data_IF_100749686614
#
_entry.id   IF_100749686614
#
_cell.length_a   1.000
_cell.length_b   1.000
_cell.length_c   1.000
_cell.angle_alpha   90.00
_cell.angle_beta   90.00
_cell.angle_gamma   90.00
#
_symmetry.space_group_name_H-M   'P 1'
#
loop_
_entity.id
_entity.type
_entity.pdbx_description
1 polymer ?
#
# COMPACT_ATOMS: atom_id res chain seq x y z
N UNK A 1 9.71 9.31 -5.61
CA UNK A 1 10.77 8.60 -5.06
C UNK A 1 10.29 9.08 -3.64
N UNK A 2 10.60 7.96 -2.69
CA UNK A 2 10.70 7.63 -1.25
C UNK A 2 11.86 7.71 -0.67
N UNK A 3 12.22 8.35 0.17
CA UNK A 3 13.75 8.32 1.06
C UNK A 3 13.25 7.92 2.62
N UNK A 4 13.98 7.13 3.14
CA UNK A 4 14.06 7.15 4.55
C UNK A 4 15.42 6.89 5.13
N UNK A 5 15.81 7.98 5.76
CA UNK A 5 17.15 7.52 6.13
C UNK A 5 17.28 8.23 7.73
N UNK A 6 17.54 6.60 8.54
CA UNK A 6 18.14 6.31 9.80
C UNK A 6 17.00 6.35 10.72
N UNK A 7 15.53 5.96 9.95
CA UNK A 7 14.17 6.48 10.63
C UNK A 7 14.21 5.68 11.99
N UNK A 8 13.45 6.29 13.28
CA UNK A 8 13.46 5.85 14.64
C UNK A 8 11.95 5.96 15.04
N UNK A 9 11.45 5.26 15.38
CA UNK A 9 9.70 5.67 15.79
C UNK A 9 9.42 4.21 16.71
N UNK A 10 9.35 4.75 17.95
CA UNK A 10 8.68 4.35 19.21
C UNK A 10 7.28 4.68 19.64
N UNK A 11 6.41 4.00 20.26
CA UNK A 11 5.14 4.04 21.11
C UNK A 11 5.39 3.62 22.46
N UNK A 12 4.91 4.59 23.52
CA UNK A 12 4.55 4.44 25.10
C UNK A 12 6.07 3.68 24.81
N UNK A 13 7.24 4.42 24.59
CA UNK A 13 8.65 3.75 24.75
C UNK A 13 8.95 2.73 24.15
N UNK A 14 8.05 2.11 23.76
CA UNK A 14 8.65 0.74 23.05
C UNK A 14 9.06 1.07 21.24
N UNK A 15 10.58 0.79 21.10
CA UNK A 15 11.28 0.77 19.80
C UNK A 15 10.63 -0.03 18.73
N UNK A 16 9.54 0.19 18.00
CA UNK A 16 9.06 -0.07 16.87
C UNK A 16 9.65 -0.30 15.54
N UNK A 17 10.49 1.01 15.06
CA UNK A 17 11.66 1.44 13.91
C UNK A 17 12.91 1.48 14.31
N UNK A 18 13.66 1.00 14.48
CA UNK A 18 15.27 1.02 14.79
C UNK A 18 16.58 1.45 14.17
N UNK A 19 16.09 2.49 12.96
CA UNK A 19 17.08 3.12 11.94
C UNK A 19 16.74 2.49 10.95
N UNK A 20 15.52 2.86 9.98
CA UNK A 20 15.05 1.90 9.20
C UNK A 20 15.85 3.32 7.90
N UNK A 21 16.60 2.57 7.18
CA UNK A 21 16.96 3.08 5.70
C UNK A 21 16.43 2.41 4.26
N UNK A 22 15.83 3.49 3.86
CA UNK A 22 14.83 2.60 2.89
C UNK A 22 14.89 4.10 1.21
N UNK A 23 14.73 3.50 0.13
CA UNK A 23 15.06 4.35 -1.10
C UNK A 23 14.34 3.48 -2.09
N UNK A 24 13.09 4.29 -2.59
CA UNK A 24 12.50 3.57 -3.60
C UNK A 24 12.35 4.63 -4.54
N UNK A 25 12.97 4.24 -5.63
CA UNK A 25 12.40 4.54 -7.17
C UNK A 25 11.24 5.38 -7.64
N UNK A 26 10.87 6.15 -8.54
CA UNK A 26 9.81 6.27 -9.15
C UNK A 26 9.51 4.89 -10.58
N UNK A 27 8.69 4.33 -10.18
CA UNK A 27 8.10 3.23 -10.45
C UNK A 27 8.32 1.88 -9.89
N UNK A 28 9.31 2.07 -9.61
CA UNK A 28 9.55 0.86 -8.52
C UNK A 28 8.82 0.20 -7.68
N UNK A 29 8.66 -1.22 -7.35
CA UNK A 29 7.57 -2.29 -6.99
C UNK A 29 8.58 -2.66 -6.06
N UNK A 30 7.99 -2.38 -4.61
CA UNK A 30 8.59 -2.83 -3.17
C UNK A 30 7.99 -3.64 -2.58
N UNK A 31 7.99 -4.82 -2.39
CA UNK A 31 7.57 -5.62 -0.82
C UNK A 31 8.51 -5.22 0.27
N UNK A 32 7.85 -5.09 1.25
CA UNK A 32 8.32 -5.47 2.78
C UNK A 32 7.44 -6.35 3.29
N UNK A 33 8.50 -7.45 3.72
CA UNK A 33 8.24 -8.80 4.39
C UNK A 33 8.29 -8.51 5.87
N UNK A 34 8.03 -9.63 6.81
CA UNK A 34 8.42 -10.02 8.23
C UNK A 34 7.11 -10.46 9.00
N UNK A 35 7.53 -10.71 9.81
CA UNK A 35 6.42 -10.86 11.03
C UNK A 35 5.32 -10.07 11.65
N UNK A 36 4.22 -10.36 11.83
CA UNK A 36 3.02 -9.48 12.49
C UNK A 36 3.44 -8.78 13.70
N UNK A 37 3.23 -7.54 13.37
CA UNK A 37 3.71 -6.40 14.81
C UNK A 37 5.17 -6.30 14.38
N UNK A 38 6.09 -6.70 13.72
CA UNK A 38 6.93 -5.94 12.96
C UNK A 38 7.25 -4.21 12.96
N UNK A 39 6.47 -3.97 12.46
CA UNK A 39 6.57 -2.17 11.97
C UNK A 39 6.10 -1.84 10.71
N UNK A 40 5.95 -2.97 10.20
CA UNK A 40 5.24 -2.86 8.56
C UNK A 40 4.43 -1.60 8.14
N UNK A 41 3.07 -1.50 9.10
CA UNK A 41 1.74 -0.90 9.02
C UNK A 41 2.43 0.59 9.28
N UNK A 42 3.35 0.25 10.65
CA UNK A 42 3.74 1.99 11.15
C UNK A 42 4.89 2.32 9.94
N UNK A 43 5.36 1.80 9.43
CA UNK A 43 6.17 2.50 8.21
C UNK A 43 5.29 2.84 7.09
N UNK A 44 4.17 2.16 6.59
CA UNK A 44 3.37 2.60 5.74
C UNK A 44 3.20 4.04 5.75
N UNK A 45 2.47 4.53 7.64
CA UNK A 45 1.97 5.28 7.75
C UNK A 45 2.70 6.62 8.87
N UNK A 46 4.14 6.35 8.03
CA UNK A 46 5.43 7.28 8.07
C UNK A 46 5.26 8.06 6.71
N UNK A 47 5.48 7.25 5.64
CA UNK A 47 5.44 7.48 4.39
C UNK A 47 4.53 8.45 3.82
N UNK A 48 3.64 8.68 4.43
CA UNK A 48 2.23 9.35 4.60
C UNK A 48 2.04 10.10 4.97
N UNK A 49 3.36 10.21 6.46
CA UNK A 49 3.03 11.31 7.26
C UNK A 49 1.90 11.32 8.12
N UNK A 50 1.50 9.90 8.50
CA UNK A 50 0.54 10.18 9.62
C UNK A 50 1.13 10.27 10.81
N UNK A 51 2.40 9.34 10.70
CA UNK A 51 3.22 9.63 12.27
C UNK A 51 4.64 10.31 11.30
N UNK A 52 5.22 10.85 12.65
CA UNK A 52 6.66 11.43 12.02
C UNK A 52 7.59 10.47 13.01
N UNK A 53 8.77 11.25 12.51
CA UNK A 53 9.88 9.60 12.89
C UNK A 53 10.07 10.49 14.07
N UNK A 54 10.79 9.70 15.18
CA UNK A 54 11.40 10.71 16.48
C UNK A 54 12.79 10.85 16.41
N UNK A 55 13.07 9.77 14.94
CA UNK A 55 14.77 10.90 14.46
C UNK A 55 14.53 10.33 13.47
N UNK A 56 15.82 11.01 12.54
CA UNK A 56 15.67 10.37 11.13
C UNK A 56 14.86 11.54 10.12
N UNK A 57 14.77 11.09 8.78
CA UNK A 57 14.23 11.90 7.82
C UNK A 57 13.24 10.53 7.06
N UNK A 58 12.33 11.26 6.72
CA UNK A 58 11.35 11.20 5.67
C UNK A 58 10.92 12.02 4.90
N UNK A 59 11.66 11.86 3.88
CA UNK A 59 11.51 12.83 2.26
C UNK A 59 10.66 11.72 1.02
N UNK A 60 9.45 12.76 0.66
CA UNK A 60 8.77 12.03 -0.87
C UNK A 60 9.29 13.62 -1.59
N UNK A 61 9.41 12.97 -2.60
CA UNK A 61 9.43 13.52 -4.16
C UNK A 61 10.84 14.80 -3.58
N UNK A 62 11.60 14.46 -2.68
CA UNK A 62 12.78 15.24 -1.96
C UNK A 62 12.06 16.22 -0.66
N UNK A 63 10.87 16.77 -0.82
CA UNK A 63 9.99 17.17 0.35
C UNK A 63 10.62 16.31 1.87
N UNK A 64 10.99 16.97 2.75
CA UNK A 64 11.34 16.18 3.73
C UNK A 64 9.64 16.40 4.95
N UNK A 65 9.04 15.39 5.52
CA UNK A 65 7.83 15.02 6.18
C UNK A 65 7.57 16.19 7.33
N UNK A 66 9.30 16.48 8.44
CA UNK A 66 9.15 17.07 9.06
C UNK A 66 9.42 19.00 8.88
N UNK A 67 9.51 19.27 7.84
CA UNK A 67 9.46 21.06 7.50
C UNK A 67 8.02 21.07 6.50
N UNK A 68 7.16 20.53 6.34
CA UNK A 68 5.97 20.17 5.64
C UNK A 68 4.91 21.33 6.64
N UNK A 69 4.69 22.09 5.66
CA UNK A 69 2.77 23.17 6.55
C UNK A 69 1.90 21.90 6.41
N UNK A 70 1.26 22.37 7.25
CA UNK A 70 -0.06 21.59 7.35
C UNK A 70 -0.83 20.94 5.83
N UNK A 71 -0.39 22.39 5.00
CA UNK A 71 -1.35 22.26 3.80
C UNK A 71 -0.85 21.62 3.02
N UNK A 72 1.19 21.76 3.21
CA UNK A 72 1.86 20.94 1.62
C UNK A 72 1.64 19.74 2.17
N UNK A 73 1.53 19.19 3.75
CA UNK A 73 1.58 17.51 3.93
C UNK A 73 0.14 16.99 3.68
N UNK A 74 -0.90 17.87 3.52
CA UNK A 74 -2.31 17.60 2.81
C UNK A 74 -1.94 17.44 1.48
N UNK A 75 -1.24 18.26 0.94
CA UNK A 75 -1.44 18.14 -0.92
C UNK A 75 -0.12 16.66 -1.13
N UNK A 76 0.63 16.40 -0.26
CA UNK A 76 1.78 14.96 0.09
C UNK A 76 0.59 13.93 -0.10
N UNK A 77 -0.20 13.92 0.69
CA UNK A 77 -0.65 13.02 1.05
C UNK A 77 -1.76 12.66 0.00
N UNK A 78 -2.47 13.18 -1.13
CA UNK A 78 -2.65 13.14 -2.69
C UNK A 78 -1.85 12.88 -3.63
N UNK A 79 -0.75 12.66 -3.30
CA UNK A 79 0.41 11.61 -4.22
C UNK A 79 0.35 10.18 -3.68
N UNK A 80 -0.29 9.68 -3.16
CA UNK A 80 -0.93 8.50 -2.62
C UNK A 80 -2.04 7.77 -2.53
N UNK A 81 -2.21 6.56 -2.78
CA UNK A 81 -3.62 5.81 -3.03
C UNK A 81 -3.24 4.91 -1.76
N UNK A 82 -3.79 3.90 -1.68
CA UNK A 82 -3.74 3.06 -0.20
C UNK A 82 -5.27 1.98 0.14
N UNK A 83 -4.54 0.96 0.14
CA UNK A 83 -5.46 -0.46 0.03
C UNK A 83 -5.17 -1.06 1.37
N UNK A 84 -6.24 -0.82 2.31
CA UNK A 84 -6.18 -1.12 3.41
C UNK A 84 -6.60 -2.75 3.57
N UNK A 85 -6.02 -3.34 4.82
CA UNK A 85 -6.08 -4.59 5.18
C UNK A 85 -8.13 -5.55 4.85
N UNK A 86 -8.48 -4.77 5.30
CA UNK A 86 -9.69 -4.90 5.61
C UNK A 86 -10.77 -4.35 3.90
N UNK A 87 -10.20 -3.54 3.32
CA UNK A 87 -10.42 -2.53 2.16
C UNK A 87 -10.93 -1.18 2.80
N UNK A 88 -11.34 -1.29 3.69
CA UNK A 88 -11.62 -0.10 4.52
C UNK A 88 -13.17 1.19 3.97
N UNK A 89 -13.65 0.15 3.54
CA UNK A 89 -15.14 0.63 3.02
C UNK A 89 -15.92 1.49 4.13
N UNK A 90 -16.40 2.64 3.51
CA UNK A 90 -17.46 3.26 4.27
C UNK A 90 -18.76 2.52 4.36
N UNK A 91 -19.22 1.71 5.16
CA UNK A 91 -20.39 0.84 5.66
C UNK A 91 -21.62 1.31 5.38
N UNK A 92 -21.68 3.33 4.94
CA UNK A 92 -23.04 3.72 5.19
C UNK A 92 -22.73 4.61 3.06
N UNK A 93 -21.92 4.53 2.74
CA UNK A 93 -21.74 4.43 0.86
C UNK A 93 -21.79 3.58 0.08
N UNK A 94 -22.45 3.85 -1.12
CA UNK A 94 -22.30 2.52 -1.95
C UNK A 94 -20.72 2.27 -2.82
N UNK A 95 -20.82 1.33 -3.51
CA UNK A 95 -19.78 1.51 -4.27
C UNK A 95 -19.28 2.79 -4.79
N UNK A 96 -20.56 3.46 -5.55
CA UNK A 96 -20.04 4.42 -6.53
C UNK A 96 -19.23 5.88 -5.87
N UNK A 97 -19.90 6.05 -4.55
CA UNK A 97 -19.60 6.67 -3.20
C UNK A 97 -18.24 6.30 -3.06
N UNK A 98 -18.38 5.51 -2.14
CA UNK A 98 -16.95 4.80 -1.90
C UNK A 98 -15.32 5.32 -3.24
N UNK A 99 -15.62 5.21 -4.25
CA UNK A 99 -15.19 5.22 -5.40
C UNK A 99 -14.64 6.63 -5.69
N UNK A 100 -15.39 7.65 -5.80
CA UNK A 100 -15.56 8.90 -5.85
C UNK A 100 -14.89 9.39 -4.81
N UNK A 101 -15.25 9.14 -3.87
CA UNK A 101 -15.22 9.87 -2.05
C UNK A 101 -13.53 10.74 -2.40
N UNK A 102 -12.46 10.46 -3.05
CA UNK A 102 -10.99 11.08 -3.23
C UNK A 102 -11.44 12.32 -4.37
N UNK A 103 -11.91 11.86 -4.85
CA UNK A 103 -12.17 13.08 -6.15
C UNK A 103 -13.12 14.08 -5.85
N UNK A 104 -14.22 13.86 -4.89
CA UNK A 104 -15.27 14.62 -4.89
C UNK A 104 -14.32 15.23 -3.36
N UNK A 105 -14.25 15.12 -2.90
CA UNK A 105 -13.31 15.67 -1.23
C UNK A 105 -12.08 16.56 -1.74
N UNK A 106 -11.38 15.89 -2.19
CA UNK A 106 -10.29 16.55 -2.47
C UNK A 106 -10.06 17.43 -3.75
N UNK A 107 -10.50 16.73 -5.30
CA UNK A 107 -10.52 17.63 -6.13
C UNK A 107 -11.69 18.24 -6.75
N UNK A 108 -12.73 18.43 -5.99
CA UNK A 108 -14.12 19.24 -5.55
C UNK A 108 -15.02 19.11 -6.62
N UNK A 109 -15.16 18.07 -7.10
CA UNK A 109 -15.71 17.18 -8.11
C UNK A 109 -16.96 17.15 -7.87
N UNK A 110 -18.06 17.40 -8.32
CA UNK A 110 -19.81 16.78 -8.18
C UNK A 110 -19.50 15.69 -8.46
N UNK A 111 -20.81 14.74 -7.54
CA UNK A 111 -20.45 12.97 -7.53
C UNK A 111 -21.22 12.90 -9.32
N UNK A 112 -21.62 13.86 -10.40
CA UNK A 112 -22.24 13.38 -11.12
C UNK A 112 -20.87 13.95 -12.36
N UNK A 113 -20.17 14.72 -11.86
CA UNK A 113 -18.75 15.01 -13.26
C UNK A 113 -18.02 13.79 -12.60
N UNK A 114 -18.01 12.93 -11.56
CA UNK A 114 -16.85 11.84 -11.11
C UNK A 114 -17.47 10.41 -11.54
N UNK A 115 -19.13 10.14 -12.60
CA UNK A 115 -19.39 9.18 -12.49
C UNK A 115 -18.96 8.58 -13.52
N UNK A 116 -18.64 9.36 -14.45
CA UNK A 116 -17.54 8.08 -15.61
C UNK A 116 -16.73 7.66 -14.85
N UNK A 117 -15.69 8.60 -14.65
CA UNK A 117 -14.52 8.27 -13.74
C UNK A 117 -14.51 7.11 -12.91
N UNK A 118 -15.75 6.87 -12.34
CA UNK A 118 -16.29 5.61 -11.44
C UNK A 118 -16.42 4.65 -12.31
N UNK A 119 -17.23 4.62 -13.42
CA UNK A 119 -17.58 3.73 -14.31
C UNK A 119 -16.58 3.20 -14.86
N UNK A 120 -15.21 3.58 -15.22
CA UNK A 120 -14.42 3.37 -16.18
C UNK A 120 -13.40 2.56 -15.02
N UNK A 121 -13.10 3.01 -13.80
CA UNK A 121 -12.33 2.46 -12.41
C UNK A 121 -13.18 1.23 -12.37
N UNK A 122 -14.57 1.12 -12.14
CA UNK A 122 -15.21 -0.48 -11.69
C UNK A 122 -14.96 -1.63 -12.95
N UNK A 123 -14.89 -1.22 -14.62
CA UNK A 123 -14.64 -1.56 -15.63
C UNK A 123 -13.34 -2.35 -15.12
N UNK A 124 -12.39 -1.42 -14.65
CA UNK A 124 -10.93 -1.63 -14.84
C UNK A 124 -10.77 -2.96 -13.64
N UNK A 125 -11.36 -3.18 -12.16
CA UNK A 125 -11.02 -3.50 -11.90
C UNK A 125 -12.52 -4.85 -11.84
N UNK A 126 -13.00 -4.86 -12.32
CA UNK A 126 -13.63 -6.17 -13.33
C UNK A 126 -15.20 -6.13 -12.03
N UNK A 127 -15.52 -4.75 -11.57
CA UNK A 127 -16.79 -4.52 -10.70
C UNK A 127 -17.83 -3.56 -11.34
N UNK A 128 -17.71 -4.02 -12.78
CA UNK A 128 -18.85 -3.17 -13.54
C UNK A 128 -20.35 -3.75 -13.61
N UNK A 129 -21.19 -2.69 -13.65
CA UNK A 129 -22.38 -2.96 -12.89
C UNK A 129 -22.74 -2.88 -10.95
N UNK A 130 -21.56 -2.77 -10.46
CA UNK A 130 -21.78 -2.61 -9.07
C UNK A 130 -21.76 -1.15 -8.57
N UNK A 131 -22.15 -0.22 -8.98
CA UNK A 131 -22.38 1.09 -8.20
C UNK A 131 -23.21 1.43 -7.09
N UNK A 132 -24.21 1.21 -7.44
CA UNK A 132 -25.57 0.83 -6.32
C UNK A 132 -25.30 0.29 -5.31
N UNK A 133 -24.30 -1.05 -5.18
CA UNK A 133 -24.30 -2.02 -4.21
C UNK A 133 -23.59 -1.42 -2.74
N UNK A 134 -24.17 -1.82 -1.18
CA UNK A 134 -23.76 -1.62 -0.39
C UNK A 134 -22.20 -2.40 -0.38
N UNK A 135 -21.42 -2.17 0.53
CA UNK A 135 -20.52 -3.08 1.20
C UNK A 135 -20.80 -3.97 1.68
N UNK A 136 -21.56 -4.24 2.53
CA UNK A 136 -22.71 -5.15 3.41
C UNK A 136 -23.09 -6.32 2.03
N UNK A 137 -23.10 -5.95 0.59
CA UNK A 137 -23.49 -6.71 -0.16
C UNK A 137 -22.18 -7.66 -0.82
N UNK A 138 -21.19 -7.11 -0.57
CA UNK A 138 -20.26 -7.64 -1.05
C UNK A 138 -19.14 -8.41 -0.82
N UNK A 139 -19.06 -9.49 -1.52
CA UNK A 139 -17.63 -10.71 -0.52
C UNK A 139 -16.27 -10.01 -0.64
N UNK A 140 -15.35 -10.67 0.44
CA UNK A 140 -14.03 -10.01 0.72
C UNK A 140 -13.56 -10.03 -0.54
N UNK A 141 -13.50 -10.67 -2.05
CA UNK A 141 -12.57 -10.35 -2.84
C UNK A 141 -13.37 -9.07 -3.87
N UNK A 142 -14.17 -9.11 -3.36
CA UNK A 142 -15.25 -7.56 -4.52
C UNK A 142 -14.81 -6.33 -3.14
N UNK A 143 -14.62 -7.02 -2.08
CA UNK A 143 -14.55 -5.30 -1.16
C UNK A 143 -13.38 -5.32 -1.55
N UNK A 144 -12.13 -6.06 -1.71
CA UNK A 144 -11.14 -5.55 -2.40
C UNK A 144 -10.58 -5.20 -3.12
N UNK A 145 -11.45 -5.36 -4.55
CA UNK A 145 -11.68 -4.46 -6.05
C UNK A 145 -12.02 -2.96 -5.40
N UNK A 146 -13.23 -2.90 -5.01
CA UNK A 146 -13.63 -1.78 -4.70
C UNK A 146 -12.63 -0.76 -3.98
N UNK A 147 -11.61 -1.18 -3.03
CA UNK A 147 -10.77 -1.01 -2.26
C UNK A 147 -9.39 -0.49 -3.21
N UNK A 148 -8.88 -1.12 -4.50
CA UNK A 148 -8.18 -1.06 -5.29
C UNK A 148 -9.01 0.22 -6.11
N UNK A 149 -10.32 0.11 -6.45
CA UNK A 149 -10.52 1.36 -7.28
C UNK A 149 -10.28 2.55 -6.70
N UNK A 150 -10.45 2.69 -5.65
CA UNK A 150 -11.15 4.04 -4.31
C UNK A 150 -9.63 4.09 -4.20
N UNK A 151 -8.60 3.29 -4.10
CA UNK A 151 -6.78 3.91 -4.07
C UNK A 151 -6.46 4.58 -5.17
N UNK A 152 -6.73 4.30 -6.86
CA UNK A 152 -6.44 4.68 -7.89
C UNK A 152 -6.82 5.75 -8.32
N UNK A 153 -8.45 5.79 -7.73
CA UNK A 153 -9.31 7.29 -7.88
C UNK A 153 -8.70 8.85 -9.01
N UNK A 154 -7.87 8.82 -7.52
CA UNK A 154 -7.05 10.20 -7.83
C UNK A 154 -6.06 10.49 -8.42
N UNK A 155 -5.58 9.03 -9.25
CA UNK A 155 -4.36 8.67 -9.90
C UNK A 155 -3.22 9.35 -9.40
N UNK A 156 -3.12 8.76 -7.97
CA UNK A 156 -1.78 8.80 -7.46
C UNK A 156 -0.43 8.45 -7.97
N UNK A 157 0.51 8.87 -7.41
CA UNK A 157 1.99 8.72 -8.06
C UNK A 157 2.03 7.04 -7.28
N UNK A 158 1.93 7.11 -6.12
CA UNK A 158 2.52 6.16 -5.31
C UNK A 158 1.46 5.49 -4.61
N UNK A 159 1.18 4.30 -4.85
CA UNK A 159 0.37 2.90 -4.21
C UNK A 159 0.61 2.39 -3.41
N UNK A 160 -0.11 2.61 -1.72
CA UNK A 160 0.37 1.58 -0.82
C UNK A 160 -0.75 0.61 -0.26
N UNK A 161 0.01 -1.01 -0.68
CA UNK A 161 -1.07 -2.16 -0.27
C UNK A 161 -0.77 -2.64 1.11
N UNK A 162 -1.23 -2.59 2.03
CA UNK A 162 -1.43 -3.52 3.24
C UNK A 162 -1.89 -4.22 3.34
N UNK A 163 -1.68 -5.47 3.24
CA UNK A 163 -1.83 -7.18 3.16
C UNK A 163 -2.93 -7.61 2.59
N UNK A 164 -3.17 -6.77 0.97
CA UNK A 164 -3.86 -6.98 0.06
C UNK A 164 -4.94 -8.17 -0.28
N UNK A 165 -3.95 -9.34 -0.18
CA UNK A 165 -4.86 -10.58 -0.37
C UNK A 165 -5.35 -11.36 1.43
N UNK A 166 -4.53 -10.68 2.41
CA UNK A 166 -5.04 -11.29 3.24
C UNK A 166 -6.82 -11.70 4.13
N UNK A 167 -6.78 -13.43 4.27
CA UNK A 167 -8.57 -13.28 4.29
C UNK A 167 -8.91 -13.94 3.12
N UNK A 168 -8.73 -13.94 2.11
CA UNK A 168 -8.80 -14.44 0.69
C UNK A 168 -8.30 -16.24 0.69
N UNK A 169 -9.11 -16.56 -0.27
CA UNK A 169 -8.90 -17.86 -0.50
C UNK A 169 -7.80 -17.62 -1.42
N UNK A 170 -6.87 -18.81 -2.27
CA UNK A 170 -5.50 -18.59 -2.69
C UNK A 170 -6.00 -18.79 -4.08
N UNK A 171 -7.45 -18.73 -4.91
CA UNK A 171 -7.72 -18.38 -5.81
C UNK A 171 -8.09 -16.87 -6.32
N UNK A 172 -9.19 -16.51 -5.20
CA UNK A 172 -8.99 -14.96 -5.05
C UNK A 172 -7.55 -14.04 -4.39
N UNK A 173 -7.02 -14.69 -4.26
CA UNK A 173 -5.60 -14.00 -3.88
C UNK A 173 -4.86 -13.53 -5.01
N UNK A 174 -4.35 -15.13 -5.69
CA UNK A 174 -3.88 -14.64 -7.43
C UNK A 174 -4.64 -13.61 -8.09
N UNK A 175 -6.18 -13.24 -8.19
CA UNK A 175 -6.57 -12.50 -9.10
C UNK A 175 -6.66 -10.95 -8.56
N UNK A 176 -6.23 -10.53 -6.92
CA UNK A 176 -6.04 -9.53 -6.64
C UNK A 176 -4.74 -9.27 -7.18
N UNK A 177 -3.51 -10.16 -6.90
CA UNK A 177 -2.18 -9.96 -7.13
C UNK A 177 -2.13 -9.69 -8.59
N UNK A 178 -2.74 -10.44 -9.38
CA UNK A 178 -2.80 -9.69 -10.97
C UNK A 178 -3.04 -8.43 -11.10
N UNK A 179 -4.01 -8.63 -10.81
CA UNK A 179 -5.02 -6.70 -10.43
C UNK A 179 -4.29 -6.04 -10.27
N UNK A 180 -3.30 -6.17 -9.22
CA UNK A 180 -2.08 -5.03 -8.44
C UNK A 180 -0.82 -4.64 -9.56
N UNK A 181 -0.43 -6.29 -10.44
CA UNK A 181 0.39 -6.07 -11.15
C UNK A 181 -0.12 -5.61 -12.35
N UNK A 182 -1.46 -5.85 -13.07
CA UNK A 182 -2.28 -4.92 -14.38
C UNK A 182 -2.26 -3.20 -13.73
N UNK A 183 -2.54 -3.19 -13.04
CA UNK A 183 -3.09 -1.57 -12.74
C UNK A 183 -1.51 -1.11 -12.44
N UNK A 184 -0.78 -1.29 -11.77
CA UNK A 184 1.15 -0.88 -11.76
C UNK A 184 1.65 -0.73 -13.09
N UNK A 185 1.48 -1.29 -13.65
CA UNK A 185 2.06 -1.32 -14.74
C UNK A 185 1.00 -0.46 -16.22
N UNK A 186 -0.19 0.02 -15.86
CA UNK A 186 -0.83 0.58 -16.57
C UNK A 186 -0.74 2.01 -16.50
N UNK A 187 -0.76 2.21 -15.21
CA UNK A 187 -1.02 3.41 -14.69
C UNK A 187 0.40 4.17 -14.11
N UNK A 188 1.70 3.28 -14.70
CA UNK A 188 3.11 3.52 -14.03
C UNK A 188 3.27 3.91 -12.73
N UNK A 189 2.62 3.35 -11.87
CA UNK A 189 2.21 3.18 -10.17
C UNK A 189 3.62 3.27 -9.67
N UNK A 190 4.47 3.78 -8.85
CA UNK A 190 5.07 3.53 -7.71
C UNK A 190 4.61 2.96 -6.65
N UNK A 191 4.80 1.14 -6.72
CA UNK A 191 4.11 0.63 -5.24
C UNK A 191 4.89 -0.08 -3.88
N UNK A 192 4.36 -0.40 -3.18
CA UNK A 192 4.82 -1.08 -2.06
C UNK A 192 3.48 -1.49 -1.10
N UNK A 193 4.45 -3.14 -1.51
CA UNK A 193 3.25 -4.00 -0.67
C UNK A 193 4.17 -4.41 0.88
N UNK A 194 2.91 -3.95 2.00
CA UNK A 194 3.66 -4.63 3.11
C UNK A 194 2.76 -6.34 2.71
N UNK A 195 3.52 -7.25 3.46
CA UNK A 195 2.92 -8.68 3.26
C UNK A 195 3.57 -9.89 4.15
N UNK A 196 2.69 -10.45 4.43
CA UNK A 196 3.29 -12.26 4.70
C UNK A 196 3.15 -13.38 3.87
N UNK A 197 2.40 -12.38 3.22
CA UNK A 197 2.26 -14.31 1.91
C UNK A 197 3.12 -14.11 0.88
N UNK A 198 3.60 -15.06 0.81
CA UNK A 198 4.57 -15.78 -0.55
C UNK A 198 4.61 -15.25 -1.77
N UNK A 199 3.33 -15.74 -2.06
CA UNK A 199 2.98 -15.71 -3.65
C UNK A 199 2.93 -14.25 -4.37
N UNK A 200 2.28 -13.32 -2.73
CA UNK A 200 1.68 -12.05 -2.96
C UNK A 200 3.39 -11.35 -3.53
N UNK A 201 4.32 -11.73 -2.69
CA UNK A 201 5.82 -11.20 -2.84
C UNK A 201 6.06 -11.15 -4.03
N UNK A 202 6.63 -12.62 -4.24
CA UNK A 202 7.40 -12.77 -5.85
C UNK A 202 6.24 -12.29 -7.37
N UNK A 203 4.79 -12.46 -7.33
CA UNK A 203 4.41 -11.73 -8.08
C UNK A 203 4.49 -10.24 -8.52
N UNK A 204 4.18 -9.73 -7.22
CA UNK A 204 4.58 -7.67 -7.15
C UNK A 204 4.95 -7.49 -7.15
N UNK A 205 6.64 -7.23 -6.65
CA UNK A 205 7.69 -7.01 -6.82
C UNK A 205 8.78 -7.21 -7.08
N UNK A 206 9.56 -5.98 -7.50
CA UNK A 206 10.83 -6.00 -8.37
C UNK A 206 12.19 -6.23 -7.06
N UNK A 207 11.83 -5.55 -6.28
CA UNK A 207 12.09 -5.56 -4.20
C UNK A 207 11.51 -6.11 -3.39
N UNK A 208 12.69 -6.93 -2.96
CA UNK A 208 11.80 -7.43 -1.49
C UNK A 208 12.81 -7.28 -0.06
N UNK A 209 12.16 -6.29 0.62
CA UNK A 209 12.86 -5.85 1.83
C UNK A 209 12.29 -6.84 3.26
N UNK A 210 13.10 -7.44 3.79
CA UNK A 210 12.68 -8.75 5.09
C UNK A 210 12.91 -7.35 6.41
N UNK A 211 11.87 -6.58 6.85
CA UNK A 211 11.59 -6.36 7.90
C UNK A 211 11.62 -7.31 9.07
N UNK A 212 12.95 -7.07 10.16
CA UNK A 212 13.67 -7.72 11.08
C UNK A 212 14.01 -7.37 11.78
N UNK A 213 13.38 -6.83 13.40
CA UNK A 213 13.65 -6.52 15.09
C UNK A 213 13.66 -4.97 14.51
N UNK A 214 12.59 -4.13 14.03
CA UNK A 214 12.58 -2.97 13.34
C UNK A 214 13.32 -2.28 12.44
N UNK A 215 14.18 -2.87 11.93
CA UNK A 215 15.24 -3.10 10.93
C UNK A 215 14.91 -3.35 9.39
N UNK A 216 15.11 -3.06 8.29
CA UNK A 216 15.04 -3.76 6.94
C UNK A 216 16.60 -4.44 6.76
N UNK A 217 16.39 -5.63 6.13
CA UNK A 217 17.28 -6.38 6.14
C UNK A 217 18.02 -5.67 4.59
N UNK A 218 19.16 -5.83 3.50
CA UNK A 218 19.53 -5.22 2.49
C UNK A 218 18.25 -6.33 1.78
N UNK A 219 17.74 -5.84 0.38
CA UNK A 219 16.90 -6.08 -0.42
C UNK A 219 17.44 -7.33 -1.36
N UNK A 220 16.49 -8.20 -1.71
CA UNK A 220 16.68 -9.30 -2.49
C UNK A 220 15.48 -9.01 -3.59
N UNK A 221 15.64 -9.32 -4.83
CA UNK A 221 14.64 -9.65 -5.81
C UNK A 221 13.90 -10.90 -5.57
N UNK A 222 13.13 -11.08 -6.65
CA UNK A 222 12.36 -12.88 -6.70
C UNK A 222 13.04 -13.90 -6.44
N UNK A 223 13.91 -13.64 -7.08
CA UNK A 223 14.90 -14.55 -7.75
C UNK A 223 15.87 -15.42 -6.33
N UNK A 224 16.32 -13.95 -6.07
CA UNK A 224 17.56 -14.21 -5.36
C UNK A 224 17.06 -14.69 -3.86
N UNK A 225 15.71 -13.87 -3.50
CA UNK A 225 15.32 -14.22 -2.22
C UNK A 225 14.74 -16.20 -1.96
N UNK A 226 14.71 -16.58 -2.90
CA UNK A 226 14.43 -17.96 -2.74
C UNK A 226 15.39 -18.77 -2.73
N UNK A 227 16.84 -18.22 -3.08
CA UNK A 227 18.23 -18.83 -2.51
C UNK A 227 18.82 -18.04 -1.92
N UNK A 228 18.62 -16.92 -0.71
CA UNK A 228 19.22 -16.23 0.37
C UNK A 228 19.66 -17.23 1.53
N UNK A 229 20.98 -16.77 1.53
CA UNK A 229 21.86 -17.31 3.08
C UNK A 229 21.59 -17.30 4.19
N UNK A 230 20.56 -15.16 3.87
CA UNK A 230 20.63 -15.50 5.03
C UNK A 230 19.63 -15.61 6.03
N UNK A 231 19.72 -16.01 7.50
CA UNK A 231 19.19 -17.13 8.68
C UNK A 231 17.90 -16.62 8.58
N UNK A 232 17.55 -15.35 8.63
CA UNK A 232 16.53 -14.47 8.77
C UNK A 232 15.49 -14.69 7.85
N UNK A 233 16.30 -14.41 6.64
CA UNK A 233 15.12 -15.07 5.34
C UNK A 233 14.56 -16.23 5.31
N UNK A 234 15.64 -17.06 5.29
CA UNK A 234 15.59 -18.64 5.18
C UNK A 234 14.38 -19.20 6.12
N UNK A 235 14.81 -18.32 7.83
CA UNK A 235 13.35 -18.87 8.57
C UNK A 235 12.30 -18.08 7.90
N UNK A 236 11.81 -17.44 7.77
CA UNK A 236 10.88 -16.55 7.68
C UNK A 236 10.19 -17.67 6.15
N UNK A 237 10.95 -18.04 4.97
CA UNK A 237 10.53 -18.43 4.15
C UNK A 237 10.27 -20.39 4.30
N UNK A 238 10.41 -20.25 5.19
CA UNK A 238 10.34 -21.85 6.25
C UNK A 238 9.07 -22.07 6.95
N UNK A 239 8.46 -20.52 7.44
CA UNK A 239 7.54 -20.44 7.49
C UNK A 239 7.56 -20.20 9.32
N UNK A 240 8.77 -20.53 9.91
CA UNK A 240 9.10 -20.28 11.02
C UNK A 240 9.24 -18.59 12.35
N UNK A 241 8.36 -17.80 11.47
CA UNK A 241 8.13 -16.81 12.07
C UNK A 241 7.05 -16.39 12.17
#
# INVERSE_FOLDING_TARGET
MIYLSKVVKSFDGEPILKGVDLTIETGEKVAIIGPSGCGKSTLLRLMMGFYFPDSGSVAIDGEDLLSLSPKALRNLRLKFGMLFQSAALFDSMTVAENVSFSLVENQGMTFKDAKKNVEDLLELVGMGGAQNKMPADLSGGMRKRIGLARAIASHPKIVLYDEPTTGLDPILSTQIEDLIVKLNNQLNITSVVVTHQFSTILRTADKIYLMHDGRLLPPETPETIMKSENPYIREFMSGGL
#
